data_IF_521584124364
#
_entry.id   IF_521584124364
#
_cell.length_a   1.000
_cell.length_b   1.000
_cell.length_c   1.000
_cell.angle_alpha   90.00
_cell.angle_beta   90.00
_cell.angle_gamma   90.00
#
_symmetry.space_group_name_H-M   'P 1'
#
loop_
_entity.id
_entity.type
_entity.pdbx_description
1 polymer ?
#
# COMPACT_ATOMS: atom_id res chain seq x y z
N UNK A 1 -14.03 -29.38 -0.43
CA UNK A 1 -12.51 -28.60 0.09
C UNK A 1 -12.55 -27.30 -1.29
N UNK A 2 -12.90 -27.19 -1.94
CA UNK A 2 -12.88 -25.88 -3.11
C UNK A 2 -13.33 -25.02 -2.78
N UNK A 3 -15.08 -24.42 -1.79
CA UNK A 3 -15.19 -23.23 -1.47
C UNK A 3 -15.20 -22.05 -0.89
N UNK A 4 -13.80 -22.25 -0.75
CA UNK A 4 -13.17 -21.12 0.17
C UNK A 4 -11.77 -20.30 -0.72
N UNK A 5 -12.13 -20.58 -2.42
CA UNK A 5 -11.20 -19.67 -3.29
C UNK A 5 -12.30 -18.98 -3.90
N UNK A 6 -13.10 -18.91 -3.58
CA UNK A 6 -14.36 -17.63 -3.82
C UNK A 6 -14.19 -16.76 -2.70
N UNK A 7 -14.12 -15.62 -3.46
CA UNK A 7 -14.71 -14.47 -2.49
C UNK A 7 -15.87 -14.06 -2.55
N UNK A 8 -16.58 -14.29 -0.79
CA UNK A 8 -18.03 -14.37 -0.44
C UNK A 8 -17.89 -12.57 -0.63
N UNK A 9 -19.03 -12.32 -1.15
CA UNK A 9 -19.54 -11.32 -1.30
C UNK A 9 -20.28 -10.80 0.32
N UNK A 10 -19.52 -9.40 1.09
CA UNK A 10 -20.06 -9.40 2.88
C UNK A 10 -21.10 -9.21 2.42
N UNK A 11 -22.22 -9.66 3.32
CA UNK A 11 -23.82 -9.55 3.63
C UNK A 11 -24.03 -7.82 3.17
N UNK A 12 -22.79 -6.68 3.88
CA UNK A 12 -23.21 -5.94 3.90
C UNK A 12 -22.97 -5.03 2.74
N UNK A 13 -22.84 -6.02 1.44
CA UNK A 13 -22.86 -5.42 0.18
C UNK A 13 -23.74 -6.15 -0.59
N UNK A 14 -25.02 -6.67 -0.14
CA UNK A 14 -25.75 -7.97 -0.78
C UNK A 14 -26.76 -7.00 -0.98
N UNK A 15 -26.77 -5.88 -1.55
CA UNK A 15 -27.68 -4.28 -2.33
C UNK A 15 -27.15 -3.15 -2.04
N UNK A 16 -26.47 -2.80 -1.46
CA UNK A 16 -26.22 -1.66 -1.28
C UNK A 16 -24.72 -1.41 -1.39
N UNK A 17 -24.34 -1.02 -2.36
CA UNK A 17 -22.84 -0.05 -3.06
C UNK A 17 -22.75 1.55 -2.40
N UNK A 18 -23.77 1.85 -1.86
CA UNK A 18 -23.84 3.48 -2.08
C UNK A 18 -23.89 3.62 -0.23
N UNK A 19 -23.20 4.88 0.55
CA UNK A 19 -23.46 4.79 1.80
C UNK A 19 -24.94 5.41 2.15
N UNK A 20 -25.17 4.15 3.20
CA UNK A 20 -26.99 4.60 3.63
C UNK A 20 -26.42 5.17 5.47
N UNK A 21 -27.74 5.99 5.69
CA UNK A 21 -27.59 6.75 7.00
C UNK A 21 -29.05 5.98 7.37
N UNK A 22 -28.50 4.98 8.31
CA UNK A 22 -28.93 4.49 9.64
C UNK A 22 -28.67 4.83 11.07
N UNK A 23 -30.16 5.20 11.66
CA UNK A 23 -29.84 5.44 13.21
C UNK A 23 -29.31 6.78 13.68
N UNK A 24 -28.93 7.34 12.59
CA UNK A 24 -28.22 8.80 12.54
C UNK A 24 -26.12 8.54 12.29
N UNK A 25 -25.95 7.06 12.22
CA UNK A 25 -25.09 6.99 11.35
C UNK A 25 -24.49 6.67 10.17
N UNK A 26 -23.36 7.04 9.72
CA UNK A 26 -23.29 6.76 7.86
C UNK A 26 -22.74 5.35 7.93
N UNK A 27 -23.13 4.27 7.60
CA UNK A 27 -22.55 3.25 7.52
C UNK A 27 -22.36 3.04 5.47
N UNK A 28 -20.82 2.89 5.63
CA UNK A 28 -20.08 3.01 4.25
C UNK A 28 -19.81 1.00 4.26
N UNK A 29 -20.30 0.22 3.52
CA UNK A 29 -20.15 -1.04 3.20
C UNK A 29 -18.12 -0.97 2.64
N UNK A 30 -18.25 0.33 1.71
CA UNK A 30 -17.06 0.36 0.77
C UNK A 30 -15.66 0.89 2.00
N UNK A 31 -16.04 1.14 2.72
CA UNK A 31 -14.98 2.07 3.75
C UNK A 31 -13.42 1.37 3.60
N UNK A 32 -13.56 0.04 3.61
CA UNK A 32 -11.85 -0.65 3.40
C UNK A 32 -11.39 -0.57 2.38
N UNK A 33 -12.46 -0.56 1.40
CA UNK A 33 -11.98 -0.81 -0.24
C UNK A 33 -11.60 0.49 -0.19
N UNK A 34 -12.29 1.88 -0.11
CA UNK A 34 -11.64 3.15 -0.25
C UNK A 34 -10.46 3.33 0.56
N UNK A 35 -10.49 3.16 1.75
CA UNK A 35 -9.18 3.39 2.26
C UNK A 35 -7.83 2.43 1.67
N UNK A 36 -8.11 0.89 1.12
CA UNK A 36 -7.29 0.60 0.05
C UNK A 36 -6.97 1.38 -0.94
N UNK A 37 -7.16 1.86 -1.51
CA UNK A 37 -7.70 3.11 -2.75
C UNK A 37 -6.82 3.87 -1.91
N UNK A 38 -7.03 4.75 -1.43
CA UNK A 38 -6.67 6.16 -1.12
C UNK A 38 -5.15 5.79 -0.56
N UNK A 39 -4.91 4.37 -0.04
CA UNK A 39 -3.34 4.31 0.69
C UNK A 39 -2.47 4.03 -0.77
N UNK A 40 -3.07 3.51 -1.99
CA UNK A 40 -2.53 2.62 -3.00
C UNK A 40 -1.80 4.08 -4.19
N UNK A 41 -2.74 4.94 -4.52
CA UNK A 41 -3.13 6.16 -5.13
C UNK A 41 -2.05 6.91 -5.16
N UNK A 42 -0.87 6.90 -4.65
CA UNK A 42 0.21 8.35 -4.45
C UNK A 42 0.54 9.34 -5.21
N UNK A 43 0.30 10.38 -5.04
CA UNK A 43 0.26 11.92 -6.06
C UNK A 43 1.71 12.62 -5.99
N UNK A 44 2.70 12.39 -4.54
CA UNK A 44 4.08 12.30 -4.71
C UNK A 44 4.55 11.35 -5.69
N UNK A 45 4.18 10.03 -5.38
CA UNK A 45 4.93 9.66 -6.33
C UNK A 45 4.76 9.69 -7.90
N UNK A 46 3.37 9.69 -8.67
CA UNK A 46 3.36 10.19 -9.71
C UNK A 46 3.63 11.15 -10.24
N UNK A 47 3.81 12.69 -9.37
CA UNK A 47 4.83 13.21 -9.68
C UNK A 47 6.25 13.05 -10.01
N UNK A 48 6.66 12.46 -8.89
CA UNK A 48 8.09 11.88 -8.61
C UNK A 48 8.84 11.20 -10.07
N UNK A 49 7.90 10.30 -10.41
CA UNK A 49 8.22 9.42 -11.62
C UNK A 49 8.59 10.12 -12.79
N UNK A 50 8.37 11.29 -13.27
CA UNK A 50 9.15 12.20 -14.33
C UNK A 50 10.10 12.12 -13.87
N UNK A 51 10.66 12.74 -12.80
CA UNK A 51 11.96 12.73 -11.95
C UNK A 51 13.32 11.57 -12.26
N UNK A 52 12.16 10.62 -11.77
CA UNK A 52 12.85 9.13 -12.01
C UNK A 52 13.57 8.64 -13.11
N UNK A 53 12.61 9.24 -14.48
CA UNK A 53 12.62 8.84 -15.71
C UNK A 53 13.80 10.02 -15.96
N UNK A 54 13.84 10.93 -15.37
CA UNK A 54 14.57 11.59 -16.37
C UNK A 54 16.43 11.58 -15.43
N UNK A 55 16.17 11.53 -14.62
CA UNK A 55 17.72 10.72 -13.86
C UNK A 55 18.33 9.46 -14.44
N UNK A 56 17.05 8.53 -14.83
CA UNK A 56 17.23 7.39 -15.86
C UNK A 56 18.00 7.67 -16.96
N UNK A 57 18.03 8.38 -17.47
CA UNK A 57 18.09 9.05 -19.13
C UNK A 57 17.12 8.47 -20.29
N UNK A 58 15.91 8.15 -20.01
CA UNK A 58 15.21 7.23 -20.62
C UNK A 58 14.49 8.33 -21.27
N UNK A 59 14.98 7.92 -22.96
CA UNK A 59 14.17 8.67 -24.28
C UNK A 59 12.62 8.15 -24.67
N UNK A 60 12.40 9.06 -25.80
CA UNK A 60 11.13 8.12 -26.32
C UNK A 60 11.28 6.80 -27.02
N UNK A 61 12.36 6.77 -27.10
CA UNK A 61 12.70 5.08 -27.77
C UNK A 61 12.67 4.08 -26.73
N UNK A 62 12.78 4.32 -25.01
CA UNK A 62 12.69 3.30 -24.15
C UNK A 62 11.04 3.75 -23.71
N UNK A 63 10.26 4.31 -23.84
CA UNK A 63 8.87 4.19 -23.09
C UNK A 63 8.38 2.91 -22.94
N UNK A 64 8.45 2.11 -24.18
CA UNK A 64 8.25 0.69 -24.35
C UNK A 64 8.81 -0.28 -23.08
N UNK A 65 10.28 0.18 -22.59
CA UNK A 65 10.67 -0.55 -21.82
C UNK A 65 10.18 -0.04 -20.31
N UNK A 66 10.02 1.26 -20.25
CA UNK A 66 9.41 1.70 -19.07
C UNK A 66 8.28 1.08 -18.77
N UNK A 67 7.32 1.17 -19.48
CA UNK A 67 6.07 0.53 -19.37
C UNK A 67 5.87 -0.85 -19.44
N UNK A 68 6.96 -1.54 -19.43
CA UNK A 68 7.05 -3.36 -19.38
C UNK A 68 7.40 -2.87 -17.68
N UNK A 69 8.80 -2.28 -17.46
CA UNK A 69 8.96 -2.49 -16.22
C UNK A 69 8.33 -1.94 -15.04
N UNK A 70 7.31 -0.64 -15.57
CA UNK A 70 6.34 -0.34 -14.64
C UNK A 70 4.92 -1.41 -14.42
N UNK A 71 4.80 -2.21 -15.68
CA UNK A 71 3.64 -3.09 -15.50
C UNK A 71 4.50 -4.47 -14.34
N UNK A 72 5.16 -4.67 -14.28
CA UNK A 72 6.25 -5.81 -13.50
C UNK A 72 5.90 -5.70 -12.36
N UNK A 73 6.61 -4.09 -12.14
CA UNK A 73 6.46 -3.58 -10.83
C UNK A 73 5.10 -3.44 -10.20
N UNK A 74 4.16 -3.14 -10.58
CA UNK A 74 2.86 -2.90 -10.11
C UNK A 74 2.25 -4.75 -10.29
N UNK A 75 2.53 -5.24 -10.87
CA UNK A 75 1.79 -7.13 -10.82
C UNK A 75 2.79 -7.28 -9.60
N UNK A 76 3.80 -7.32 -9.24
CA UNK A 76 5.13 -7.62 -8.06
C UNK A 76 3.88 -7.16 -6.81
N UNK A 77 3.62 -5.88 -6.78
CA UNK A 77 3.38 -5.37 -6.07
C UNK A 77 1.71 -6.05 -5.58
N UNK A 78 1.33 -6.04 -6.63
CA UNK A 78 -0.21 -6.54 -6.46
C UNK A 78 -0.53 -7.97 -6.16
N UNK A 79 0.89 -9.04 -6.36
CA UNK A 79 0.85 -9.87 -5.55
C UNK A 79 0.95 -10.25 -4.42
N UNK A 80 2.26 -9.11 -3.82
CA UNK A 80 2.66 -9.09 -2.66
C UNK A 80 1.16 -8.86 -1.46
N UNK A 81 0.51 -7.69 -1.97
CA UNK A 81 -0.64 -7.21 -1.73
C UNK A 81 -1.77 -8.63 -1.40
N UNK A 82 -1.85 -9.30 -2.19
CA UNK A 82 -2.81 -10.26 -2.56
C UNK A 82 -2.48 -11.51 -1.33
N UNK A 83 -1.25 -11.34 -1.45
CA UNK A 83 -0.81 -12.49 -0.43
C UNK A 83 -0.63 -12.12 1.21
N UNK A 84 -0.64 -11.14 1.46
CA UNK A 84 -0.95 -10.60 2.62
C UNK A 84 -2.07 -10.92 3.12
N UNK A 85 -3.18 -10.23 2.22
CA UNK A 85 -4.96 -10.35 2.20
C UNK A 85 -5.03 -12.03 2.47
N UNK A 86 -4.63 -12.73 1.49
CA UNK A 86 -5.52 -13.87 2.10
C UNK A 86 -5.12 -14.42 3.43
N UNK A 87 -3.60 -14.14 3.50
CA UNK A 87 -3.44 -14.31 5.06
C UNK A 87 -4.00 -14.17 5.94
N UNK A 88 -4.08 -12.66 6.20
CA UNK A 88 -5.19 -11.92 6.95
C UNK A 88 -6.37 -12.93 6.99
N UNK A 89 -7.01 -12.83 5.69
CA UNK A 89 -8.26 -13.54 5.69
C UNK A 89 -8.19 -15.03 6.41
N UNK A 90 -7.06 -15.85 5.92
CA UNK A 90 -6.98 -17.56 6.59
C UNK A 90 -6.92 -17.15 8.14
N UNK A 91 -6.09 -16.60 8.41
CA UNK A 91 -5.73 -16.31 9.82
C UNK A 91 -6.80 -15.67 10.88
N UNK A 92 -7.59 -14.65 10.31
CA UNK A 92 -8.33 -13.58 11.41
C UNK A 92 -9.38 -13.54 11.00
N UNK A 93 -9.59 -14.06 9.60
CA UNK A 93 -11.61 -14.36 9.10
C UNK A 93 -12.26 -15.28 10.48
N UNK A 94 -13.34 -14.81 11.48
CA UNK A 94 -14.28 -15.59 12.00
C UNK A 94 -13.31 -15.55 13.61
N UNK A 95 -12.10 -15.65 13.83
CA UNK A 95 -11.04 -15.71 14.62
C UNK A 95 -11.07 -14.33 15.71
N UNK A 96 -11.29 -13.46 15.10
CA UNK A 96 -10.80 -11.91 15.73
C UNK A 96 -12.02 -11.10 15.48
N UNK A 97 -12.70 -10.23 16.46
CA UNK A 97 -13.88 -9.24 15.79
C UNK A 97 -12.66 -8.11 15.02
N UNK A 98 -13.45 -7.72 14.02
CA UNK A 98 -13.15 -6.74 13.08
C UNK A 98 -12.24 -5.15 14.07
N UNK A 99 -13.61 -4.87 15.36
CA UNK A 99 -13.19 -3.82 16.49
C UNK A 99 -12.23 -4.17 17.12
N UNK A 100 -11.57 -5.23 17.28
CA UNK A 100 -10.06 -5.34 18.08
C UNK A 100 -8.91 -5.11 17.55
N UNK A 101 -8.98 -5.34 15.66
CA UNK A 101 -7.98 -5.08 15.17
C UNK A 101 -7.32 -3.73 15.00
N UNK A 102 -6.79 -2.73 16.36
CA UNK A 102 -6.19 -1.94 16.40
C UNK A 102 -4.69 -1.29 16.45
N UNK A 103 -4.27 -2.43 16.73
CA UNK A 103 -2.72 -2.29 17.10
C UNK A 103 -1.88 -3.20 16.26
N UNK A 104 -0.85 -2.88 15.76
CA UNK A 104 0.18 -3.64 14.67
C UNK A 104 0.35 -5.26 15.53
N UNK A 105 0.51 -5.21 16.30
CA UNK A 105 0.68 -6.70 17.40
C UNK A 105 -0.11 -7.78 17.20
N UNK A 106 -1.60 -6.99 16.77
CA UNK A 106 -2.54 -7.97 16.56
C UNK A 106 -2.68 -8.27 15.36
N UNK A 107 -2.43 -7.27 14.32
CA UNK A 107 -2.13 -7.62 12.63
C UNK A 107 -1.38 -8.52 12.66
N UNK A 108 -0.05 -8.75 13.11
CA UNK A 108 0.69 -9.36 13.28
C UNK A 108 0.46 -11.12 13.60
N UNK A 109 -0.42 -11.50 14.42
CA UNK A 109 -0.91 -12.47 14.54
C UNK A 109 -1.42 -13.62 13.09
N UNK A 110 -0.90 -12.92 12.28
CA UNK A 110 -1.49 -13.56 10.63
C UNK A 110 0.12 -14.16 9.99
N UNK A 111 0.87 -13.65 11.29
CA UNK A 111 2.44 -14.20 11.00
C UNK A 111 2.57 -15.60 12.05
N UNK A 112 1.61 -15.49 12.88
CA UNK A 112 1.67 -16.72 13.98
C UNK A 112 2.22 -18.30 13.71
N UNK A 113 1.10 -18.80 12.43
CA UNK A 113 1.14 -20.14 12.07
C UNK A 113 2.71 -20.31 11.02
N UNK A 114 3.70 -18.87 10.93
CA UNK A 114 4.54 -19.06 10.24
C UNK A 114 6.03 -19.33 11.34
N UNK A 115 5.97 -18.16 12.19
CA UNK A 115 6.94 -17.56 13.05
C UNK A 115 6.42 -17.95 14.35
N UNK A 116 5.60 -18.35 15.13
CA UNK A 116 5.03 -18.54 16.50
C UNK A 116 4.82 -17.00 17.19
N UNK A 117 5.62 -17.27 18.36
CA UNK A 117 5.50 -16.12 19.78
C UNK A 117 6.92 -15.13 18.84
N UNK A 118 7.62 -15.37 17.84
CA UNK A 118 8.47 -14.58 17.21
C UNK A 118 7.70 -13.74 16.07
N UNK A 119 6.07 -13.54 15.81
CA UNK A 119 5.77 -13.12 14.53
C UNK A 119 5.86 -11.39 15.13
N UNK A 120 5.02 -11.31 16.23
CA UNK A 120 5.50 -9.64 16.99
C UNK A 120 6.76 -9.02 16.17
N UNK A 121 7.86 -9.33 17.41
CA UNK A 121 9.15 -8.69 17.01
C UNK A 121 9.34 -8.62 15.15
N UNK A 122 8.87 -10.11 14.26
CA UNK A 122 9.39 -9.81 13.14
C UNK A 122 8.68 -9.29 12.05
N UNK A 123 7.22 -8.70 12.62
CA UNK A 123 6.24 -8.02 12.01
C UNK A 123 6.49 -6.54 12.42
N UNK A 124 6.65 -6.27 13.59
CA UNK A 124 7.31 -4.44 13.90
C UNK A 124 8.55 -4.21 13.64
N UNK A 125 9.55 -5.16 13.41
CA UNK A 125 10.68 -4.71 13.05
C UNK A 125 10.75 -4.55 11.30
N UNK A 126 9.84 -5.38 10.34
CA UNK A 126 9.53 -5.25 9.15
C UNK A 126 8.73 -4.24 8.67
N UNK A 127 7.54 -3.75 9.67
CA UNK A 127 7.03 -2.31 9.70
C UNK A 127 7.72 -1.33 9.84
N UNK A 128 8.35 -1.06 10.47
CA UNK A 128 9.22 -0.08 11.10
C UNK A 128 10.56 -0.18 10.11
N UNK A 129 11.11 -0.79 9.85
CA UNK A 129 12.05 -0.64 8.24
C UNK A 129 11.20 -0.11 6.94
N UNK A 130 10.14 -0.59 6.78
CA UNK A 130 9.27 -0.62 5.90
C UNK A 130 8.61 1.00 6.10
N UNK A 131 8.38 1.64 7.18
CA UNK A 131 8.18 2.97 8.04
C UNK A 131 9.05 3.80 7.12
N UNK A 132 10.53 3.34 7.81
CA UNK A 132 11.69 4.20 7.36
C UNK A 132 12.29 4.48 6.12
N UNK A 133 11.91 2.96 5.38
CA UNK A 133 12.20 3.13 3.97
C UNK A 133 11.38 4.21 3.30
N UNK A 134 10.22 4.20 3.33
CA UNK A 134 9.28 5.35 2.91
C UNK A 134 9.37 6.59 3.33
N UNK A 135 9.57 6.82 4.21
CA UNK A 135 10.01 8.23 5.13
C UNK A 135 11.35 9.13 4.29
N UNK A 136 12.18 8.20 4.29
CA UNK A 136 13.58 8.83 3.23
C UNK A 136 13.11 8.84 1.67
N UNK A 137 12.43 7.99 1.10
CA UNK A 137 11.68 8.60 -0.41
C UNK A 137 11.29 9.87 -0.41
N UNK A 138 10.23 9.99 0.48
CA UNK A 138 8.99 11.04 0.86
C UNK A 138 9.90 12.33 1.11
N UNK A 139 10.62 12.47 2.13
CA UNK A 139 12.09 13.10 2.39
C UNK A 139 12.70 13.80 1.12
N UNK A 140 13.13 12.91 0.42
CA UNK A 140 13.84 13.38 -1.05
C UNK A 140 13.44 13.65 -1.98
N UNK A 141 11.86 13.22 -2.11
CA UNK A 141 10.97 13.89 -3.34
C UNK A 141 10.76 15.49 -2.57
N UNK A 142 10.48 15.63 -1.92
CA UNK A 142 9.58 17.29 -1.03
C UNK A 142 11.16 17.94 -1.20
N UNK A 143 12.43 17.50 -0.75
CA UNK A 143 13.54 18.54 -1.28
C UNK A 143 13.33 18.91 -2.13
N UNK A 144 13.92 17.60 -3.52
CA UNK A 144 13.81 18.19 -4.85
C UNK A 144 13.05 18.77 -5.65
N UNK A 145 11.40 18.70 -5.37
CA UNK A 145 10.68 19.53 -5.44
C UNK A 145 10.08 21.01 -4.91
N UNK A 146 11.13 21.09 -4.12
CA UNK A 146 11.10 22.57 -2.97
C UNK A 146 12.34 23.06 -3.74
N UNK A 147 13.56 22.56 -3.91
CA UNK A 147 14.50 23.06 -4.73
C UNK A 147 14.47 23.11 -6.19
N UNK A 148 13.91 22.35 -6.76
CA UNK A 148 13.31 22.55 -8.27
C UNK A 148 13.00 23.66 -8.27
N UNK A 149 11.66 23.99 -7.39
CA UNK A 149 10.56 25.10 -7.70
C UNK A 149 11.36 26.37 -6.71
N UNK A 150 12.45 26.14 -6.02
CA UNK A 150 12.93 27.87 -5.53
C UNK A 150 14.10 27.88 -7.13
N UNK A 151 14.27 27.21 -7.97
CA UNK A 151 15.66 27.43 -9.26
C UNK A 151 16.43 26.66 -8.71
N UNK A 152 16.69 26.01 -7.66
CA UNK A 152 18.15 25.77 -7.08
C UNK A 152 18.97 24.75 -7.85
N UNK A 153 18.10 23.87 -8.41
CA UNK A 153 18.25 22.38 -8.93
C UNK A 153 16.84 21.17 -8.87
N UNK A 154 17.08 20.55 -9.31
CA UNK A 154 16.09 19.44 -9.18
C UNK A 154 16.80 17.79 -9.64
N UNK A 155 18.02 18.26 -9.38
CA UNK A 155 19.37 16.87 -9.47
C UNK A 155 19.41 16.35 -8.24
N UNK A 156 19.16 14.86 -7.70
CA UNK A 156 19.69 14.40 -6.29
C UNK A 156 21.14 14.42 -6.17
N UNK A 157 22.15 14.49 -7.29
CA UNK A 157 23.59 14.51 -6.66
C UNK A 157 23.96 15.79 -6.87
N UNK A 158 22.93 16.67 -6.74
CA UNK A 158 23.70 18.28 -6.35
C UNK A 158 23.95 19.07 -5.09
N UNK A 159 24.72 19.89 -4.74
CA UNK A 159 25.14 20.01 -3.11
C UNK A 159 23.48 20.72 -2.50
N UNK A 160 22.46 20.98 -3.70
CA UNK A 160 21.18 21.67 -2.87
C UNK A 160 20.13 20.77 -3.71
N UNK A 161 19.80 19.50 -3.02
CA UNK A 161 18.95 18.63 -3.88
C UNK A 161 17.66 18.67 -3.55
#
# INVERSE_FOLDING_TARGET
>A
MAGGFLPRLPDSLAGALLPSRIGGEVVDPLQSVQGLIATTFSVAGAFYAAYLVRQKGWSRADLHRGHVDSVVGIGVLAVLTMTIMITAAAVLHGRVDPTELGSATQVAAQLEPLFGEWAGVLFCTGLLAAGLSSFLVNVMIGGTVLSDGLGLGGDMDQRWP
#
